data_IF_019878143406
#
_entry.id   IF_019878143406
#
_cell.length_a   1.000
_cell.length_b   1.000
_cell.length_c   1.000
_cell.angle_alpha   90.00
_cell.angle_beta   90.00
_cell.angle_gamma   90.00
#
_symmetry.space_group_name_H-M   'P 1'
#
loop_
_entity.id
_entity.type
_entity.pdbx_description
1 polymer ?
#
# COMPACT_ATOMS: atom_id res chain seq x y z
N UNK A 1 15.23 2.13 -5.91
CA UNK A 1 15.68 1.40 -6.49
C UNK A 1 14.47 1.24 -8.23
N UNK A 2 15.73 0.78 -9.25
CA UNK A 2 14.40 0.82 -10.87
C UNK A 2 13.25 -0.06 -10.47
N UNK A 3 12.80 0.15 -11.29
CA UNK A 3 11.63 -0.60 -11.42
C UNK A 3 11.55 -2.20 -11.74
N UNK A 4 12.80 -2.17 -12.87
CA UNK A 4 12.73 -3.45 -13.26
C UNK A 4 13.62 -4.45 -11.83
N UNK A 5 14.36 -4.02 -10.76
CA UNK A 5 14.82 -4.98 -9.49
C UNK A 5 14.09 -4.09 -8.36
N UNK A 6 12.71 -3.81 -8.38
CA UNK A 6 11.75 -3.65 -6.89
C UNK A 6 10.46 -3.69 -8.25
N UNK A 7 10.47 -5.10 -8.24
CA UNK A 7 9.03 -5.67 -8.25
C UNK A 7 8.04 -5.69 -7.01
N UNK A 8 6.56 -5.92 -7.11
CA UNK A 8 5.75 -6.44 -5.73
C UNK A 8 6.54 -7.49 -5.06
N UNK A 9 7.36 -8.69 -5.49
CA UNK A 9 7.72 -9.66 -4.89
C UNK A 9 9.18 -9.27 -3.82
N UNK A 10 10.35 -8.50 -4.95
CA UNK A 10 11.50 -7.79 -4.23
C UNK A 10 11.10 -7.33 -3.22
N UNK A 11 9.77 -6.33 -3.15
CA UNK A 11 9.77 -5.01 -2.11
C UNK A 11 8.86 -5.60 -1.08
N UNK A 12 8.23 -6.84 -1.32
CA UNK A 12 7.71 -7.96 -0.12
C UNK A 12 9.12 -8.77 0.46
N UNK A 13 10.03 -8.93 -0.15
CA UNK A 13 10.66 -9.82 0.46
C UNK A 13 12.23 -9.01 1.88
N UNK A 14 11.99 -7.54 0.98
CA UNK A 14 12.88 -6.76 1.91
C UNK A 14 12.33 -6.70 2.97
N UNK A 15 10.93 -6.26 3.20
CA UNK A 15 9.74 -6.04 3.84
C UNK A 15 9.96 -7.38 5.01
N UNK A 16 9.75 -8.81 4.30
CA UNK A 16 10.35 -9.99 5.80
C UNK A 16 11.77 -9.84 6.33
N UNK A 17 12.61 -9.38 4.82
CA UNK A 17 13.96 -9.35 5.62
C UNK A 17 13.85 -8.48 6.78
N UNK A 18 13.48 -7.30 7.05
CA UNK A 18 13.47 -6.22 7.88
C UNK A 18 12.99 -6.69 9.02
N UNK A 19 11.33 -7.32 9.03
CA UNK A 19 10.73 -7.60 10.23
C UNK A 19 11.63 -8.91 10.63
N UNK A 20 12.20 -9.63 10.20
CA UNK A 20 12.98 -10.91 10.32
C UNK A 20 14.10 -10.52 11.17
N UNK A 21 15.22 -9.40 10.76
CA UNK A 21 15.67 -8.62 11.77
C UNK A 21 15.64 -7.80 12.79
N UNK A 22 13.77 -7.73 12.95
CA UNK A 22 13.81 -6.98 14.60
C UNK A 22 12.41 -8.40 14.74
N UNK A 23 12.84 -9.69 14.44
CA UNK A 23 11.61 -10.65 15.27
C UNK A 23 12.27 -10.76 16.93
N UNK A 24 13.81 -10.66 17.46
CA UNK A 24 13.94 -10.43 18.57
C UNK A 24 13.33 -9.26 19.44
N UNK A 25 12.92 -8.11 19.08
CA UNK A 25 12.11 -6.96 19.46
C UNK A 25 10.70 -6.99 19.53
N UNK A 26 10.14 -8.33 18.93
CA UNK A 26 9.08 -8.53 18.87
C UNK A 26 8.40 -7.90 17.28
N UNK A 27 8.55 -8.18 16.45
CA UNK A 27 7.84 -8.07 15.26
C UNK A 27 8.07 -8.97 14.48
N UNK A 28 6.33 -9.25 13.69
CA UNK A 28 6.15 -9.69 13.28
C UNK A 28 6.02 -9.67 11.79
N UNK A 29 5.57 -10.78 10.59
CA UNK A 29 5.26 -10.45 9.60
C UNK A 29 4.26 -11.06 8.67
N UNK A 30 3.27 -10.83 8.20
CA UNK A 30 2.44 -11.65 7.39
C UNK A 30 2.12 -10.70 5.89
N UNK A 31 1.78 -11.85 4.73
CA UNK A 31 1.72 -11.71 3.47
C UNK A 31 0.76 -11.98 2.89
N UNK A 32 -0.51 -11.28 2.54
CA UNK A 32 -1.73 -11.71 1.82
C UNK A 32 -0.95 -11.18 0.07
N UNK A 33 -1.33 -12.77 -0.45
CA UNK A 33 -0.92 -12.25 -2.38
C UNK A 33 -1.94 -13.23 -3.14
N UNK A 34 -1.95 -12.05 -4.64
CA UNK A 34 -2.57 -12.95 -5.50
C UNK A 34 -3.82 -13.24 -5.16
N UNK A 35 -4.29 -14.90 -5.49
CA UNK A 35 -5.51 -15.30 -5.02
C UNK A 35 -6.31 -15.12 -3.67
N UNK A 36 -5.26 -15.10 -2.58
CA UNK A 36 -5.57 -15.02 -1.44
C UNK A 36 -6.27 -13.42 -1.24
N UNK A 37 -5.93 -12.70 -1.69
CA UNK A 37 -6.25 -11.26 -1.86
C UNK A 37 -7.93 -11.16 -2.35
N UNK A 38 -8.17 -11.86 -3.30
CA UNK A 38 -9.55 -12.07 -4.22
C UNK A 38 -10.52 -13.06 -3.37
N UNK A 39 -9.94 -13.62 -2.77
CA UNK A 39 -10.40 -15.16 -1.46
C UNK A 39 -10.97 -13.86 -0.34
N UNK A 40 -10.12 -13.24 0.13
CA UNK A 40 -10.18 -12.73 1.18
C UNK A 40 -11.08 -11.20 1.20
N UNK A 41 -11.60 -10.57 -0.74
CA UNK A 41 -12.47 -9.67 -0.47
C UNK A 41 -11.15 -8.32 -0.52
N UNK A 42 -10.46 -8.53 -1.19
CA UNK A 42 -9.71 -6.88 -1.40
C UNK A 42 -9.32 -6.45 -2.88
N UNK A 43 -10.57 -6.50 -3.22
CA UNK A 43 -10.87 -5.99 -4.81
C UNK A 43 -10.19 -4.82 -4.79
N UNK A 44 -10.18 -3.87 -3.90
CA UNK A 44 -9.20 -2.66 -4.75
C UNK A 44 -7.90 -2.91 -5.25
N UNK A 45 -6.81 -3.73 -4.01
CA UNK A 45 -5.48 -4.31 -4.05
C UNK A 45 -5.72 -5.41 -5.61
N UNK A 46 -6.48 -6.46 -6.09
CA UNK A 46 -6.77 -7.44 -6.47
C UNK A 46 -6.81 -6.17 -7.92
N UNK A 47 -7.83 -5.29 -8.14
CA UNK A 47 -8.20 -4.90 -9.26
C UNK A 47 -7.06 -4.01 -9.70
N UNK A 48 -6.23 -3.38 -8.93
CA UNK A 48 -5.40 -2.73 -9.91
C UNK A 48 -4.07 -3.25 -10.35
N UNK A 49 -3.72 -4.38 -9.46
CA UNK A 49 -2.15 -5.34 -9.56
C UNK A 49 -2.70 -6.77 -10.75
N UNK A 50 -3.83 -6.71 -10.94
CA UNK A 50 -3.84 -8.48 -11.45
C UNK A 50 -3.30 -8.38 -12.76
N UNK A 51 -3.02 -7.31 -13.68
CA UNK A 51 -2.54 -7.04 -15.02
C UNK A 51 -1.46 -7.34 -14.78
N UNK A 52 -0.50 -6.95 -13.62
CA UNK A 52 0.81 -7.35 -13.94
C UNK A 52 1.66 -8.30 -13.79
N UNK A 53 3.23 -8.29 -14.16
CA UNK A 53 3.31 -10.15 -14.00
C UNK A 53 3.93 -10.50 -13.02
N UNK A 54 4.48 -9.68 -11.97
CA UNK A 54 4.22 -9.97 -10.19
C UNK A 54 2.91 -10.25 -9.75
N UNK A 55 2.60 -11.00 -9.10
CA UNK A 55 0.97 -10.47 -8.56
C UNK A 55 0.59 -9.48 -7.42
N UNK A 56 -0.44 -8.89 -7.21
CA UNK A 56 -0.37 -7.72 -5.89
C UNK A 56 -0.63 -8.51 -4.69
N UNK A 57 -0.01 -7.73 -3.52
CA UNK A 57 0.38 -8.45 -2.10
C UNK A 57 -0.25 -7.32 -1.09
N UNK A 58 -0.56 -7.76 -0.01
CA UNK A 58 -0.68 -6.53 1.01
C UNK A 58 0.64 -7.47 1.67
N UNK A 59 1.60 -7.10 2.59
CA UNK A 59 2.63 -6.91 3.29
C UNK A 59 2.01 -6.16 4.91
N UNK A 60 1.90 -7.04 6.20
CA UNK A 60 1.28 -6.65 7.54
C UNK A 60 2.83 -6.97 8.36
N UNK A 61 3.16 -5.66 9.02
CA UNK A 61 4.16 -5.83 10.14
C UNK A 61 3.36 -5.53 11.19
N UNK A 62 4.13 -5.98 12.24
CA UNK A 62 3.26 -5.79 13.51
C UNK A 62 4.54 -5.38 14.55
N UNK A 63 4.90 -4.36 15.08
CA UNK A 63 5.55 -4.24 16.57
C UNK A 63 4.43 -4.43 17.55
N UNK A 64 4.71 -4.86 18.60
CA UNK A 64 4.09 -4.13 20.06
C UNK A 64 5.16 -4.51 21.54
N UNK A 65 5.13 -3.31 21.71
CA UNK A 65 5.61 -2.68 23.27
C UNK A 65 4.71 -3.62 24.33
N UNK A 66 5.72 -3.97 25.57
CA UNK A 66 4.77 -4.72 26.22
C UNK A 66 3.79 -3.70 27.22
N UNK A 67 4.48 -2.71 27.21
CA UNK A 67 3.64 -1.49 27.69
C UNK A 67 3.15 -0.57 27.09
N UNK A 68 2.71 -1.14 25.86
CA UNK A 68 2.11 0.03 24.77
C UNK A 68 0.88 -0.05 25.08
N UNK A 69 0.04 1.47 25.20
CA UNK A 69 -1.17 2.23 25.06
C UNK A 69 -1.68 2.15 24.60
N UNK A 70 -1.63 2.65 23.54
CA UNK A 70 -2.13 2.76 22.25
C UNK A 70 -1.36 1.89 20.89
N UNK A 71 -2.54 1.67 19.83
CA UNK A 71 -2.37 0.85 18.49
C UNK A 71 -2.66 1.95 17.41
N UNK A 72 -1.55 2.17 16.99
CA UNK A 72 -1.18 2.94 15.71
C UNK A 72 -0.96 2.15 14.28
N UNK A 73 -2.38 2.29 13.44
CA UNK A 73 -1.81 1.64 12.08
C UNK A 73 -1.36 2.73 11.24
N UNK A 74 -0.24 2.07 10.49
CA UNK A 74 -0.15 2.84 9.28
C UNK A 74 0.01 2.27 7.74
N UNK A 75 -0.74 2.95 7.39
CA UNK A 75 -1.26 2.25 5.73
C UNK A 75 -0.12 3.34 4.46
N UNK A 76 0.42 2.30 3.59
CA UNK A 76 0.99 3.00 2.83
C UNK A 76 0.47 2.20 1.45
N UNK A 77 0.58 3.47 0.34
CA UNK A 77 0.90 3.16 -1.29
C UNK A 77 1.68 2.48 -1.82
N UNK A 78 1.91 1.34 -2.23
CA UNK A 78 2.56 0.71 -2.72
C UNK A 78 2.81 0.44 -4.01
N UNK A 79 2.43 1.56 -4.90
CA UNK A 79 2.69 1.19 -6.27
C UNK A 79 3.88 1.17 -6.98
N UNK A 80 4.34 -0.11 -6.99
CA UNK A 80 5.74 0.13 -7.22
C UNK A 80 6.27 0.76 -8.94
N UNK A 81 5.07 0.50 -9.91
CA UNK A 81 5.46 1.17 -10.85
C UNK A 81 3.84 1.63 -11.33
N UNK A 82 3.80 2.90 -11.99
CA UNK A 82 2.74 3.45 -12.38
C UNK A 82 2.67 3.39 -13.64
N UNK A 83 1.98 2.72 -14.82
CA UNK A 83 1.51 3.10 -16.15
C UNK A 83 0.07 4.12 -15.92
N UNK A 84 -0.45 4.27 -15.32
CA UNK A 84 -1.91 4.76 -15.15
C UNK A 84 -2.90 4.04 -15.70
N UNK A 85 -2.30 2.35 -16.10
CA UNK A 85 -3.34 1.47 -16.54
C UNK A 85 -4.08 1.85 -17.98
N UNK A 86 -4.99 1.48 -18.30
CA UNK A 86 -5.82 1.58 -19.33
C UNK A 86 -5.96 3.12 -19.64
N UNK A 87 -6.35 4.38 -18.68
CA UNK A 87 -5.99 5.50 -18.23
C UNK A 87 -4.35 5.67 -18.58
N UNK A 88 -3.61 5.60 -19.94
CA UNK A 88 -2.23 5.35 -20.05
C UNK A 88 -1.89 7.17 -19.43
N UNK A 89 -0.58 7.04 -18.90
CA UNK A 89 0.13 8.14 -18.48
C UNK A 89 0.76 8.45 -19.91
N UNK A 90 1.06 9.95 -20.06
CA UNK A 90 1.77 10.49 -21.37
C UNK A 90 3.00 9.54 -21.21
N UNK A 91 3.54 10.38 -22.30
CA UNK A 91 5.33 9.88 -22.35
C UNK A 91 6.07 10.46 -21.62
N UNK A 92 5.73 11.92 -20.72
CA UNK A 92 6.40 12.54 -20.08
C UNK A 92 6.29 11.82 -18.76
N UNK A 93 4.73 12.01 -18.43
CA UNK A 93 3.94 11.43 -17.23
C UNK A 93 4.74 10.19 -16.33
N UNK A 94 4.87 9.55 -17.20
CA UNK A 94 5.38 8.28 -16.76
C UNK A 94 6.89 8.20 -16.24
N UNK A 95 7.48 9.12 -16.43
CA UNK A 95 8.95 9.26 -16.05
C UNK A 95 8.80 9.38 -14.46
N UNK A 96 9.34 8.96 -13.77
CA UNK A 96 9.33 9.38 -12.23
C UNK A 96 8.58 8.08 -12.19
N UNK A 97 7.46 7.80 -12.21
CA UNK A 97 6.85 6.55 -11.26
C UNK A 97 7.18 5.50 -10.85
N UNK A 98 8.02 5.26 -11.26
CA UNK A 98 8.96 4.72 -9.96
C UNK A 98 9.05 5.08 -8.35
N UNK A 99 8.58 6.13 -8.19
CA UNK A 99 8.59 6.50 -6.98
C UNK A 99 7.05 6.72 -6.47
N UNK A 100 6.24 5.90 -6.88
CA UNK A 100 5.27 5.90 -6.59
C UNK A 100 4.65 4.79 -5.27
N UNK A 101 6.21 4.68 -5.25
CA UNK A 101 5.66 3.69 -4.01
C UNK A 101 6.65 4.36 -2.55
N UNK A 102 6.14 5.89 -2.84
CA UNK A 102 7.10 6.63 -1.82
C UNK A 102 6.17 6.44 -0.65
N UNK A 103 4.96 6.57 -0.48
CA UNK A 103 4.11 6.40 0.54
C UNK A 103 4.27 5.37 1.77
N UNK A 104 4.33 4.26 0.53
CA UNK A 104 4.97 3.03 1.61
C UNK A 104 6.15 2.82 2.09
N UNK A 105 7.25 3.35 1.03
CA UNK A 105 8.66 3.34 1.88
C UNK A 105 9.04 4.28 3.30
N UNK A 106 8.23 5.44 3.08
CA UNK A 106 8.08 6.58 4.07
C UNK A 106 7.64 5.81 5.28
N UNK A 107 6.25 4.92 5.62
CA UNK A 107 5.72 4.21 6.52
C UNK A 107 6.54 3.63 6.97
N UNK A 108 7.32 2.67 5.96
CA UNK A 108 8.07 1.43 6.08
C UNK A 108 9.26 2.56 6.93
N UNK A 109 10.02 3.41 6.75
CA UNK A 109 11.41 4.00 7.45
C UNK A 109 10.39 4.49 9.11
N UNK A 110 9.59 4.95 9.18
CA UNK A 110 8.87 5.45 10.73
C UNK A 110 8.89 4.37 11.02
N UNK A 111 8.36 2.94 10.17
CA UNK A 111 7.93 2.10 11.57
C UNK A 111 9.37 1.30 11.68
N UNK A 112 10.45 1.16 11.24
CA UNK A 112 11.22 1.03 10.97
C UNK A 112 12.69 1.89 12.38
N UNK A 113 12.11 2.91 12.15
CA UNK A 113 13.04 3.87 13.33
C UNK A 113 12.00 3.85 14.85
N UNK A 114 10.96 3.71 14.76
CA UNK A 114 10.19 3.01 15.76
C UNK A 114 10.26 2.27 16.83
N UNK A 115 10.74 1.29 16.03
CA UNK A 115 11.07 -0.32 16.48
C UNK A 115 12.44 -0.25 17.25
N UNK A 116 13.33 0.25 15.97
CA UNK A 116 15.08 1.01 16.66
C UNK A 116 14.95 1.79 18.00
N UNK A 117 13.83 2.68 18.19
CA UNK A 117 13.63 3.82 19.33
C UNK A 117 13.55 2.56 20.67
N UNK A 118 12.51 1.96 20.40
CA UNK A 118 11.54 0.73 21.49
C UNK A 118 10.74 1.49 21.89
N UNK A 119 10.06 2.41 20.73
CA UNK A 119 8.62 3.30 21.56
C UNK A 119 7.63 2.44 21.92
N UNK A 120 7.02 2.79 23.06
CA UNK A 120 6.14 2.21 23.61
C UNK A 120 5.12 2.64 23.67
N UNK A 121 4.74 1.93 22.25
CA UNK A 121 3.26 1.70 21.30
C UNK A 121 3.30 0.60 20.87
N UNK A 122 1.84 0.08 20.44
CA UNK A 122 1.58 -1.15 19.14
C UNK A 122 1.29 -0.32 17.94
N UNK A 123 2.25 -0.17 16.97
CA UNK A 123 2.40 -0.27 15.07
C UNK A 123 1.86 -1.16 14.38
N UNK A 124 1.33 -1.55 13.39
CA UNK A 124 0.65 -1.81 12.78
C UNK A 124 1.22 -1.52 10.93
N UNK A 125 2.01 -1.74 10.39
CA UNK A 125 2.19 -1.71 9.40
C UNK A 125 1.64 -1.96 8.01
N UNK A 126 0.84 -1.71 7.44
CA UNK A 126 0.34 -2.18 6.08
C UNK A 126 0.32 -1.77 4.90
N UNK A 127 0.87 -2.38 4.05
CA UNK A 127 1.29 -2.12 2.65
C UNK A 127 0.89 -2.38 1.28
N UNK A 128 -0.32 -2.05 1.16
CA UNK A 128 -0.51 -2.40 -0.84
C UNK A 128 0.67 -2.12 -1.45
N UNK A 129 1.13 -3.39 -2.02
CA UNK A 129 1.81 -3.43 -3.06
C UNK A 129 1.76 -3.75 -4.33
N UNK A 130 1.29 -3.25 -5.35
CA UNK A 130 1.04 -3.57 -6.71
C UNK A 130 1.65 -3.09 -7.89
N UNK A 131 1.75 -3.50 -8.60
CA UNK A 131 2.07 -2.95 -10.01
C UNK A 131 1.12 -1.87 -10.97
N UNK A 132 0.54 -1.14 -11.54
CA UNK A 132 -0.60 -0.65 -12.29
C UNK A 132 -0.08 -0.97 -13.28
N UNK A 133 -0.25 -1.79 -14.24
CA UNK A 133 0.51 -2.46 -15.36
C UNK A 133 -1.34 -2.38 -16.62
N UNK A 134 -0.46 -2.19 -18.06
CA UNK A 134 -1.24 -2.70 -18.72
C UNK A 134 -1.38 -3.99 -19.22
N UNK A 135 -2.48 -4.87 -19.59
CA UNK A 135 -2.50 -6.16 -19.38
C UNK A 135 -4.08 -6.98 -20.04
N UNK A 136 -4.16 -7.87 -20.94
CA UNK A 136 -5.29 -8.24 -20.73
C UNK A 136 -6.51 -8.29 -19.68
N UNK A 137 -5.95 -8.63 -18.40
CA UNK A 137 -7.03 -8.47 -17.28
C UNK A 137 -6.67 -6.92 -16.39
N UNK A 138 -6.14 -5.97 -17.01
CA UNK A 138 -6.03 -4.49 -16.52
C UNK A 138 -7.88 -4.02 -16.51
N UNK A 139 -8.11 -3.81 -15.44
CA UNK A 139 -9.38 -3.17 -15.13
C UNK A 139 -9.20 -1.89 -16.01
N UNK A 140 -10.64 -1.41 -16.13
CA UNK A 140 -10.84 -0.66 -16.62
C UNK A 140 -11.95 0.59 -16.51
N UNK A 141 -11.76 1.93 -16.95
CA UNK A 141 -12.88 2.66 -16.77
C UNK A 141 -14.51 2.05 -16.79
N UNK A 142 -15.17 2.53 -16.29
CA UNK A 142 -16.45 2.05 -15.96
C UNK A 142 -16.45 0.33 -15.37
N UNK A 143 -15.81 -0.16 -14.76
CA UNK A 143 -15.64 -1.06 -14.21
C UNK A 143 -16.18 -1.15 -12.67
N UNK A 144 -16.50 -2.08 -12.17
CA UNK A 144 -17.14 -1.29 -10.66
C UNK A 144 -16.63 -2.82 -10.15
N UNK A 145 -15.57 -1.78 -8.72
CA UNK A 145 -15.37 -2.96 -7.75
C UNK A 145 -15.45 -3.24 -6.48
N UNK A 146 -15.63 -4.26 -5.96
CA UNK A 146 -15.77 -4.87 -4.36
C UNK A 146 -14.89 -4.73 -3.63
N UNK A 147 -14.80 -3.78 -2.90
CA UNK A 147 -13.63 -3.01 -1.78
C UNK A 147 -13.96 -4.35 -0.46
N UNK A 148 -12.69 -4.16 0.12
CA UNK A 148 -12.53 -4.56 1.42
C UNK A 148 -13.93 -4.78 2.41
N UNK A 149 -13.99 -3.20 2.40
CA UNK A 149 -15.56 -3.04 3.39
C UNK A 149 -16.84 -3.00 2.75
N UNK A 150 -16.59 -4.04 1.84
CA UNK A 150 -17.94 -4.71 1.56
C UNK A 150 -18.86 -3.59 0.07
N UNK A 151 -18.54 -2.08 0.35
CA UNK A 151 -18.84 -1.31 -0.83
C UNK A 151 -18.19 -1.24 -2.38
N UNK A 152 -19.15 -0.90 -2.91
CA UNK A 152 -18.88 -0.79 -4.82
C UNK A 152 -18.35 0.32 -4.91
N UNK A 153 -17.08 0.01 -6.11
CA UNK A 153 -16.83 1.37 -6.44
C UNK A 153 -16.75 1.69 -8.03
N UNK A 154 -17.68 2.23 -8.51
CA UNK A 154 -17.09 2.84 -9.80
C UNK A 154 -15.66 3.88 -10.15
N UNK A 155 -14.96 2.83 -11.24
CA UNK A 155 -13.83 3.11 -11.70
C UNK A 155 -13.78 3.99 -13.21
N UNK A 156 -14.33 5.49 -12.64
CA UNK A 156 -13.71 6.38 -13.61
C UNK A 156 -12.70 6.90 -14.20
N UNK A 157 -11.64 6.41 -13.89
CA UNK A 157 -9.91 6.64 -13.91
C UNK A 157 -8.76 5.99 -13.64
N UNK A 158 -8.47 4.95 -14.42
CA UNK A 158 -7.21 3.74 -13.77
C UNK A 158 -6.16 4.22 -13.25
N UNK A 159 -6.15 5.54 -13.56
CA UNK A 159 -5.02 6.50 -12.96
C UNK A 159 -5.22 7.19 -11.85
N UNK A 160 -6.33 6.82 -10.54
CA UNK A 160 -6.61 6.95 -9.74
C UNK A 160 -6.40 5.94 -8.58
N UNK A 161 -5.45 4.83 -9.33
CA UNK A 161 -5.07 3.17 -8.62
C UNK A 161 -4.98 3.58 -6.89
N UNK A 162 -3.81 4.72 -6.70
CA UNK A 162 -3.37 4.90 -5.18
C UNK A 162 -4.87 4.39 -4.13
N UNK A 163 -5.86 5.07 -4.62
CA UNK A 163 -6.90 5.33 -3.45
C UNK A 163 -7.72 4.06 -3.16
N UNK A 164 -7.49 3.42 -4.48
CA UNK A 164 -8.52 1.90 -4.34
C UNK A 164 -7.63 1.05 -3.36
N UNK A 165 -6.16 0.85 -3.67
CA UNK A 165 -5.50 0.25 -2.74
C UNK A 165 -5.32 0.42 -1.55
N UNK A 166 -5.40 1.56 -1.42
CA UNK A 166 -5.57 2.34 0.13
C UNK A 166 -6.56 2.22 0.92
N UNK A 167 -7.71 2.42 -0.28
CA UNK A 167 -9.27 2.10 0.79
C UNK A 167 -9.64 0.55 1.56
N UNK A 168 -8.24 -1.02 0.89
CA UNK A 168 -8.83 -1.99 1.42
C UNK A 168 -7.53 -1.70 2.48
N UNK A 169 -6.78 -0.97 2.73
CA UNK A 169 -5.38 -1.04 3.36
C UNK A 169 -6.36 -1.04 4.95
N UNK A 170 -6.87 1.07 4.69
CA UNK A 170 -7.76 1.62 5.86
C UNK A 170 -8.86 0.56 6.28
N UNK A 171 -9.42 0.05 5.43
CA UNK A 171 -10.79 -1.42 5.49
C UNK A 171 -9.93 -2.68 6.33
N UNK A 172 -8.88 -3.01 6.00
CA UNK A 172 -7.81 -3.62 6.89
C UNK A 172 -7.74 -3.20 8.11
N UNK A 173 -7.45 -2.31 8.51
CA UNK A 173 -6.53 -1.53 9.80
C UNK A 173 -8.06 -1.47 10.75
N UNK A 174 -9.22 -1.03 10.23
CA UNK A 174 -10.71 -0.19 10.91
C UNK A 174 -11.50 -1.78 11.35
N UNK A 175 -11.43 -2.84 10.03
CA UNK A 175 -11.83 -3.92 10.57
C UNK A 175 -11.50 -5.55 11.19
N UNK A 176 -10.26 -5.72 10.87
CA UNK A 176 -9.73 -6.50 11.31
C UNK A 176 -8.30 -6.61 12.32
N UNK A 177 -7.91 -5.58 12.73
CA UNK A 177 -7.13 -5.52 13.82
C UNK A 177 -7.58 -5.06 14.96
N UNK A 178 -8.78 -5.02 15.06
CA UNK A 178 -9.70 -4.49 16.57
C UNK A 178 -9.52 -3.15 16.77
N UNK A 179 -9.40 -2.75 18.06
CA UNK A 179 -9.34 -1.71 18.40
C UNK A 179 -8.02 -1.00 18.08
N UNK A 180 -7.91 -0.38 17.22
CA UNK A 180 -7.02 0.80 16.32
C UNK A 180 -7.22 2.31 16.77
N UNK A 181 -6.61 3.13 17.72
CA UNK A 181 -6.51 4.64 18.15
C UNK A 181 -6.33 5.86 17.20
N UNK A 182 -5.51 4.95 16.41
CA UNK A 182 -5.24 6.25 15.09
C UNK A 182 -4.83 5.56 13.46
N UNK A 183 -5.29 6.05 12.10
CA UNK A 183 -4.77 5.22 11.30
C UNK A 183 -4.62 6.35 10.26
N UNK A 184 -2.69 6.21 10.23
CA UNK A 184 -2.23 7.01 9.45
C UNK A 184 -2.10 6.29 8.15
N UNK A 185 -2.40 6.75 7.17
CA UNK A 185 -2.25 6.56 5.76
C UNK A 185 -1.13 8.14 4.93
N UNK A 186 -0.03 7.48 3.82
CA UNK A 186 0.74 8.16 3.27
C UNK A 186 0.83 7.41 1.94
N UNK A 187 0.82 8.55 1.03
CA UNK A 187 0.38 8.18 -0.54
C UNK A 187 1.18 9.49 -1.42
N UNK A 188 2.12 9.05 -2.25
CA UNK A 188 2.06 10.30 -3.75
C UNK A 188 0.67 10.09 -4.59
N UNK A 189 -0.02 10.69 -4.05
CA UNK A 189 -1.97 9.91 -4.39
C UNK A 189 -2.06 11.30 -5.73
N UNK A 190 -1.51 12.79 -5.73
CA UNK A 190 -2.02 12.96 -6.44
C UNK A 190 -1.04 14.27 -7.58
N UNK A 191 -1.01 14.83 -8.80
CA UNK A 191 -0.19 15.59 -9.48
C UNK A 191 -1.01 16.84 -8.90
N UNK A 192 -2.20 17.18 -8.35
CA UNK A 192 -2.86 17.93 -8.04
C UNK A 192 -1.91 18.87 -6.63
N UNK A 193 -1.32 17.41 -5.93
CA UNK A 193 -1.24 18.45 -4.57
C UNK A 193 0.45 19.11 -5.27
N UNK A 194 1.17 18.46 -6.47
CA UNK A 194 2.60 19.45 -6.71
C UNK A 194 2.10 20.47 -6.90
N UNK A 195 1.03 20.65 -7.85
CA UNK A 195 0.37 21.82 -8.42
C UNK A 195 -0.33 22.96 -7.15
N UNK A 196 -0.84 22.36 -6.34
CA UNK A 196 -1.70 23.05 -4.67
C UNK A 196 -0.20 23.78 -4.00
N UNK A 197 0.18 23.05 -3.36
CA UNK A 197 1.47 23.17 -1.88
C UNK A 197 2.63 23.06 -2.61
N UNK A 198 3.21 22.39 -3.02
CA UNK A 198 4.59 21.95 -3.17
C UNK A 198 5.26 21.00 -1.84
N UNK A 199 4.44 21.05 -0.72
CA UNK A 199 4.98 20.25 0.41
C UNK A 199 3.80 19.22 0.66
N UNK A 200 4.45 17.97 1.45
CA UNK A 200 3.96 17.29 1.93
C UNK A 200 2.08 17.58 2.50
N UNK A 201 1.09 16.94 2.26
CA UNK A 201 -0.76 17.26 2.53
C UNK A 201 -1.36 16.53 3.62
N UNK A 202 -1.61 16.94 4.78
CA UNK A 202 -2.07 16.53 5.49
C UNK A 202 -3.75 16.42 5.37
N UNK A 203 -4.64 15.33 5.26
CA UNK A 203 -6.30 15.83 4.68
C UNK A 203 -6.55 14.85 5.79
N UNK A 204 -6.65 15.50 6.81
CA UNK A 204 -7.46 14.82 8.30
C UNK A 204 -9.12 14.69 7.85
#
# INVERSE_FOLDING_TARGET
MPPAELSPDTYAQKCEEIANGFAAQGVTYTEIKGDDLRQKGYGGIMGVGMAARCPPRMVIMTYSHADATEHIALCGKGVVYDTGGLALKSKVGMCGMKHDCGGSAGVLGGFVSAVKLGLHVKLTLILAIVENAIGPESFRNDDILTMKSGKTVEVNNTDAEGRLILADCVSHASNQLGDVDLIVNMATLTGAQALLLEVATLVS
#
